data_IF_022902582741
#
_entry.id   IF_022902582741
#
_cell.length_a   1.000
_cell.length_b   1.000
_cell.length_c   1.000
_cell.angle_alpha   90.00
_cell.angle_beta   90.00
_cell.angle_gamma   90.00
#
_symmetry.space_group_name_H-M   'P 1'
#
loop_
_entity.id
_entity.type
_entity.pdbx_description
1 polymer ?
#
# COMPACT_ATOMS: atom_id res chain seq x y z
N UNK A 1 -11.09 9.48 28.45
CA UNK A 1 -10.22 9.51 27.35
C UNK A 1 -9.39 10.99 26.90
N UNK A 2 -8.19 10.81 26.94
CA UNK A 2 -6.91 11.99 27.04
C UNK A 2 -7.46 12.81 25.86
N UNK A 3 -7.57 13.90 25.56
CA UNK A 3 -7.63 14.55 24.54
C UNK A 3 -6.17 14.60 23.76
N UNK A 4 -6.17 13.79 23.15
CA UNK A 4 -4.43 13.96 22.03
C UNK A 4 -4.76 14.76 21.06
N UNK A 5 -4.03 15.67 20.75
CA UNK A 5 -4.24 16.41 19.27
C UNK A 5 -2.74 16.07 18.83
N UNK A 6 -1.88 15.55 17.79
CA UNK A 6 -0.95 15.53 16.70
C UNK A 6 -1.39 16.68 15.76
N UNK A 7 -0.07 17.95 16.25
CA UNK A 7 0.12 18.83 15.67
C UNK A 7 0.64 18.02 14.46
N UNK A 8 -0.50 19.21 13.04
CA UNK A 8 -0.22 18.94 11.50
C UNK A 8 1.22 18.67 11.33
N UNK A 9 2.39 19.72 11.79
CA UNK A 9 3.54 19.19 11.57
C UNK A 9 4.28 18.44 11.91
N UNK A 10 3.71 17.35 12.51
CA UNK A 10 4.20 16.22 12.99
C UNK A 10 3.25 15.07 13.13
N UNK A 11 2.24 15.31 11.87
CA UNK A 11 1.56 14.04 10.52
C UNK A 11 2.48 13.89 10.11
N UNK A 12 2.30 12.38 9.38
CA UNK A 12 2.91 12.06 8.34
C UNK A 12 1.73 11.35 6.99
N UNK A 13 2.33 11.74 5.49
CA UNK A 13 1.30 11.14 4.81
C UNK A 13 1.91 9.40 4.40
N UNK A 14 0.59 8.72 4.17
CA UNK A 14 1.00 6.92 3.99
C UNK A 14 -0.32 6.72 2.77
N UNK A 15 0.48 5.85 2.45
CA UNK A 15 -0.45 4.94 0.75
C UNK A 15 -0.51 3.92 2.03
N UNK A 16 -1.40 3.27 2.36
CA UNK A 16 -1.45 1.84 2.53
C UNK A 16 -1.58 0.88 1.28
N UNK A 17 -0.69 0.19 1.49
CA UNK A 17 -0.93 -0.91 -0.29
C UNK A 17 -0.69 -2.21 0.33
N UNK A 18 -2.07 -3.15 0.00
CA UNK A 18 -2.56 -4.42 1.22
C UNK A 18 -3.07 -5.36 0.15
N UNK A 19 -2.51 -6.54 0.25
CA UNK A 19 -3.79 -7.22 -0.30
C UNK A 19 -4.86 -8.53 0.61
N UNK A 20 -4.98 -6.81 1.29
CA UNK A 20 -6.68 -7.03 2.53
C UNK A 20 -7.24 -8.41 2.48
N UNK A 21 -7.86 -8.96 1.03
CA UNK A 21 -8.15 -10.57 0.91
C UNK A 21 -7.42 -11.90 1.38
N UNK A 22 -6.42 -11.88 1.52
CA UNK A 22 -5.49 -12.98 1.52
C UNK A 22 -5.51 -13.09 3.08
N UNK A 23 -4.88 -12.57 3.89
CA UNK A 23 -4.80 -12.49 5.28
C UNK A 23 -5.94 -11.81 6.24
N UNK A 24 -6.13 -11.98 7.32
CA UNK A 24 -6.91 -11.30 8.37
C UNK A 24 -5.91 -10.49 9.21
N UNK A 25 -4.98 -10.23 8.91
CA UNK A 25 -4.16 -9.18 9.60
C UNK A 25 -4.09 -7.55 9.02
N UNK A 26 -4.42 -7.90 7.55
CA UNK A 26 -4.30 -6.47 7.00
C UNK A 26 -5.52 -5.42 7.08
N UNK A 27 -6.96 -6.04 7.46
CA UNK A 27 -8.01 -5.18 7.62
C UNK A 27 -7.55 -4.87 9.15
N UNK A 28 -6.84 -5.30 10.28
CA UNK A 28 -6.61 -4.99 11.18
C UNK A 28 -5.86 -3.66 11.09
N UNK A 29 -4.61 -3.85 10.45
CA UNK A 29 -3.87 -2.69 9.82
C UNK A 29 -3.75 -1.62 9.40
N UNK A 30 -5.49 -1.78 8.55
CA UNK A 30 -5.94 -0.60 7.77
C UNK A 30 -6.90 0.02 8.61
N UNK A 31 -7.34 -0.89 9.39
CA UNK A 31 -7.97 -0.23 10.68
C UNK A 31 -7.48 0.64 11.61
N UNK A 32 -5.65 0.16 11.84
CA UNK A 32 -4.99 1.34 12.87
C UNK A 32 -4.29 2.03 12.37
N UNK A 33 -4.50 1.80 11.26
CA UNK A 33 -3.40 2.98 10.41
C UNK A 33 -4.85 4.79 9.93
N UNK A 34 -6.29 3.95 9.64
CA UNK A 34 -7.12 5.04 9.44
C UNK A 34 -7.49 5.23 11.24
N UNK A 35 -7.64 4.86 12.56
CA UNK A 35 -7.77 5.65 13.67
C UNK A 35 -6.68 6.23 14.10
N UNK A 36 -5.12 5.99 13.57
CA UNK A 36 -4.21 6.85 13.88
C UNK A 36 -3.80 8.51 13.82
N UNK A 37 -4.31 8.81 14.75
CA UNK A 37 -4.26 10.35 14.49
C UNK A 37 -2.92 11.37 13.54
N UNK A 38 -1.65 10.65 14.08
CA UNK A 38 -0.58 10.91 13.24
C UNK A 38 -0.60 10.75 11.72
N UNK A 39 -1.31 9.55 11.41
CA UNK A 39 -1.49 9.25 9.77
C UNK A 39 -2.15 10.26 9.00
N UNK A 40 -1.67 10.60 8.07
CA UNK A 40 -2.31 10.95 6.90
C UNK A 40 -3.11 10.42 5.65
N UNK A 41 -3.92 9.03 5.84
CA UNK A 41 -3.96 8.22 4.93
C UNK A 41 -4.46 8.84 3.72
N UNK A 42 -3.78 9.01 2.76
CA UNK A 42 -3.68 9.46 1.37
C UNK A 42 -5.34 8.43 0.55
N UNK A 43 -4.42 7.05 0.61
CA UNK A 43 -5.22 6.10 -0.09
C UNK A 43 -5.03 4.79 0.74
N UNK A 44 -5.70 3.84 0.55
CA UNK A 44 -5.58 2.42 0.91
C UNK A 44 -5.91 1.62 -0.92
N UNK A 45 -4.66 1.42 -1.22
CA UNK A 45 -4.18 0.12 -2.58
C UNK A 45 -4.48 -0.97 -2.36
N UNK A 46 -5.22 -1.60 -3.30
CA UNK A 46 -5.53 -3.21 -3.55
C UNK A 46 -4.11 -4.11 -4.30
N UNK A 47 -3.41 -4.43 -3.47
CA UNK A 47 -2.61 -5.24 -4.24
C UNK A 47 -2.83 -6.78 -4.37
N UNK A 48 -2.38 -7.42 -5.55
CA UNK A 48 -2.43 -8.99 -5.45
C UNK A 48 -1.84 -9.87 -4.70
N UNK A 49 -2.24 -11.18 -4.54
CA UNK A 49 -1.51 -12.09 -3.64
C UNK A 49 -1.77 -13.72 -4.51
N UNK A 50 -1.28 -13.31 -5.62
CA UNK A 50 -0.76 -14.25 -6.89
C UNK A 50 -2.11 -15.35 -7.38
N UNK A 51 -3.38 -15.12 -7.00
CA UNK A 51 -4.19 -15.70 -7.69
C UNK A 51 -5.37 -14.76 -8.30
N UNK A 52 -5.47 -15.29 -9.96
CA UNK A 52 -6.45 -14.38 -10.33
C UNK A 52 -7.60 -13.86 -9.81
N UNK A 53 -7.32 -12.45 -10.09
CA UNK A 53 -8.89 -12.13 -9.58
C UNK A 53 -8.41 -11.28 -8.53
N UNK A 54 -7.52 -11.62 -7.54
CA UNK A 54 -6.54 -11.84 -5.78
C UNK A 54 -6.74 -10.23 -5.63
N UNK A 55 -6.23 -8.98 -6.56
CA UNK A 55 -6.59 -7.50 -6.50
C UNK A 55 -7.84 -7.30 -6.49
N UNK A 56 -9.04 -7.74 -7.22
CA UNK A 56 -10.11 -7.29 -6.89
C UNK A 56 -10.65 -7.39 -5.95
N UNK A 57 -10.74 -8.57 -5.16
CA UNK A 57 -10.90 -9.41 -3.96
C UNK A 57 -10.13 -8.36 -2.96
N UNK A 58 -9.20 -8.05 -3.02
CA UNK A 58 -8.30 -6.84 -1.74
C UNK A 58 -9.03 -5.76 -2.15
N UNK A 59 -9.11 -5.48 -3.24
CA UNK A 59 -10.27 -3.86 -3.56
C UNK A 59 -11.64 -3.75 -2.86
N UNK A 60 -12.50 -5.34 -3.01
CA UNK A 60 -13.73 -5.27 -2.58
C UNK A 60 -13.75 -5.17 -0.90
N UNK A 61 -12.67 -5.78 -0.31
CA UNK A 61 -12.19 -6.19 1.17
C UNK A 61 -11.99 -4.74 1.86
N UNK A 62 -11.04 -4.01 1.33
CA UNK A 62 -10.65 -2.73 1.59
C UNK A 62 -12.22 -1.20 1.31
N UNK A 63 -13.15 -1.32 0.23
CA UNK A 63 -14.24 -0.80 0.56
C UNK A 63 -15.20 -1.36 1.83
N UNK A 64 -15.29 -2.63 2.00
CA UNK A 64 -15.73 -2.84 2.93
C UNK A 64 -15.41 -2.17 4.44
N UNK A 65 -13.86 -2.93 4.55
CA UNK A 65 -13.54 -1.59 5.98
C UNK A 65 -13.49 -0.29 5.85
N UNK A 66 -13.66 0.51 5.17
CA UNK A 66 -13.74 1.89 4.90
C UNK A 66 -15.37 1.75 5.08
N UNK A 67 -16.07 1.26 4.50
CA UNK A 67 -17.73 1.12 4.81
C UNK A 67 -18.04 1.18 6.38
N UNK A 68 -17.48 0.08 6.55
CA UNK A 68 -17.32 -0.06 8.26
C UNK A 68 -17.16 0.54 9.26
N UNK A 69 -16.09 1.63 9.12
CA UNK A 69 -15.61 2.47 9.60
C UNK A 69 -15.94 4.16 9.24
N UNK A 70 -16.66 4.25 8.51
CA UNK A 70 -16.97 5.59 7.68
C UNK A 70 -16.02 6.26 7.43
N UNK A 71 -15.25 5.64 6.87
CA UNK A 71 -14.07 6.49 6.43
C UNK A 71 -14.25 6.90 5.20
N UNK A 72 -14.05 8.25 4.45
CA UNK A 72 -13.72 8.98 2.87
C UNK A 72 -12.22 9.01 2.30
N UNK A 73 -11.66 7.65 2.46
CA UNK A 73 -10.55 7.23 2.17
C UNK A 73 -10.18 6.62 0.84
N UNK A 74 -9.50 7.62 -0.26
CA UNK A 74 -9.76 6.83 -1.49
C UNK A 74 -9.51 5.39 -1.39
N UNK A 75 -10.21 4.50 -2.30
CA UNK A 75 -9.56 2.69 -2.60
C UNK A 75 -9.22 2.88 -3.90
N UNK A 76 -8.13 2.38 -4.27
CA UNK A 76 -8.01 2.18 -5.36
C UNK A 76 -7.41 0.87 -5.90
N UNK A 77 -7.70 0.29 -7.32
CA UNK A 77 -7.22 -0.57 -8.25
C UNK A 77 -5.86 -0.67 -7.93
N UNK A 78 -5.14 -1.37 -7.75
CA UNK A 78 -3.45 -1.77 -7.98
C UNK A 78 -3.53 -2.80 -9.04
N UNK A 79 -1.92 -3.10 -9.67
CA UNK A 79 -1.93 -4.46 -10.96
C UNK A 79 -2.41 -5.66 -10.17
N UNK A 80 -2.92 -6.29 -11.93
CA UNK A 80 -3.68 -7.49 -11.65
C UNK A 80 -2.90 -8.70 -11.71
N UNK A 81 -1.48 -8.46 -11.28
CA UNK A 81 -0.71 -9.53 -11.51
C UNK A 81 0.66 -9.16 -10.92
N UNK A 82 1.73 -9.79 -11.33
CA UNK A 82 3.07 -10.08 -11.57
C UNK A 82 3.90 -8.41 -11.99
N UNK A 83 4.72 -8.10 -11.95
CA UNK A 83 5.62 -6.98 -12.25
C UNK A 83 6.20 -7.73 -13.57
N UNK A 84 6.03 -8.63 -13.48
CA UNK A 84 6.67 -9.41 -15.09
C UNK A 84 5.77 -9.26 -16.14
N UNK A 85 4.52 -9.60 -15.78
CA UNK A 85 2.98 -9.76 -16.35
C UNK A 85 2.72 -8.20 -16.82
N UNK A 86 2.58 -7.01 -16.02
CA UNK A 86 2.26 -6.15 -16.48
C UNK A 86 2.80 -5.17 -17.48
N UNK A 87 3.78 -5.92 -18.00
CA UNK A 87 4.80 -5.46 -19.22
C UNK A 87 3.64 -5.23 -20.29
N UNK A 88 3.37 -3.43 -20.74
CA UNK A 88 2.67 -3.38 -22.26
C UNK A 88 1.91 -3.14 -21.87
N UNK A 89 0.88 -3.24 -20.28
CA UNK A 89 -0.41 -3.45 -20.14
C UNK A 89 -0.64 -1.60 -19.50
N UNK A 90 -1.92 -1.20 -19.35
CA UNK A 90 -2.43 0.44 -18.91
C UNK A 90 -1.56 -0.06 -17.37
N UNK A 91 -1.55 1.27 -17.14
CA UNK A 91 -0.88 1.67 -15.37
C UNK A 91 -2.47 1.55 -14.40
N UNK A 92 -2.14 1.25 -13.36
CA UNK A 92 -3.23 0.94 -12.60
C UNK A 92 -3.37 2.39 -11.57
N UNK A 93 -4.90 2.34 -11.55
CA UNK A 93 -4.57 3.96 -10.62
C UNK A 93 -4.07 3.94 -9.55
N UNK A 94 -3.90 2.79 -8.90
CA UNK A 94 -2.61 2.83 -7.83
C UNK A 94 -1.11 3.52 -8.26
N UNK A 95 -0.56 2.87 -9.22
CA UNK A 95 0.19 3.44 -9.75
C UNK A 95 0.61 5.06 -10.42
N UNK A 96 -0.69 5.64 -10.62
CA UNK A 96 -0.81 7.11 -10.95
C UNK A 96 -1.04 7.64 -10.02
N UNK A 97 -1.34 7.20 -9.08
CA UNK A 97 -1.77 8.04 -7.57
C UNK A 97 -0.76 8.23 -6.97
N UNK A 98 0.25 7.15 -6.95
CA UNK A 98 1.19 7.16 -5.97
C UNK A 98 2.25 7.85 -6.73
N UNK A 99 2.17 8.04 -8.42
CA UNK A 99 3.16 9.09 -8.55
C UNK A 99 2.76 10.50 -8.29
N UNK A 100 1.53 10.85 -8.07
CA UNK A 100 1.11 12.08 -8.11
C UNK A 100 1.19 12.29 -6.65
N UNK A 101 1.20 11.37 -5.49
CA UNK A 101 1.32 12.01 -3.97
C UNK A 101 2.92 12.24 -4.09
N UNK A 102 3.91 11.33 -4.89
CA UNK A 102 4.88 11.37 -4.43
C UNK A 102 5.54 12.68 -5.12
N UNK A 103 5.01 12.99 -6.54
CA UNK A 103 5.44 14.68 -6.90
C UNK A 103 4.84 15.77 -6.10
N UNK A 104 3.38 15.20 -5.08
CA UNK A 104 3.28 16.63 -4.37
C UNK A 104 4.12 17.51 -4.01
N UNK A 105 3.99 18.68 -3.78
CA UNK A 105 4.89 20.07 -3.48
C UNK A 105 4.28 19.93 -1.86
N UNK A 106 4.45 19.06 -1.04
CA UNK A 106 4.23 19.27 0.27
C UNK A 106 5.06 18.57 1.33
N UNK A 107 5.35 19.67 2.44
CA UNK A 107 7.02 19.00 2.88
C UNK A 107 6.40 18.04 3.85
N UNK A 108 5.67 17.73 4.20
CA UNK A 108 5.26 16.10 5.27
C UNK A 108 5.69 15.01 4.21
N UNK A 109 6.68 14.17 5.04
CA UNK A 109 7.02 12.50 4.32
C UNK A 109 6.38 11.62 3.84
N UNK A 110 5.99 11.16 2.93
CA UNK A 110 5.77 10.47 2.70
C UNK A 110 6.13 9.16 2.69
N UNK A 111 5.03 7.96 3.05
CA UNK A 111 5.58 6.70 3.13
C UNK A 111 4.27 5.69 2.75
N UNK A 112 5.16 4.47 1.89
CA UNK A 112 4.24 3.94 1.37
C UNK A 112 4.07 2.08 2.35
N UNK A 113 3.46 1.83 3.13
CA UNK A 113 3.27 0.77 3.80
C UNK A 113 2.77 -0.24 2.98
N UNK A 114 3.84 -1.27 2.62
CA UNK A 114 3.08 -2.61 1.77
C UNK A 114 3.19 -3.68 2.39
N UNK A 115 1.78 -4.19 3.05
CA UNK A 115 1.65 -5.31 3.72
C UNK A 115 1.42 -6.66 2.92
N UNK A 116 1.27 -6.79 1.61
CA UNK A 116 1.44 -7.28 0.96
C UNK A 116 2.80 -7.59 -0.01
N UNK A 117 2.39 -8.42 -1.43
CA UNK A 117 3.40 -7.35 -2.34
C UNK A 117 3.67 -6.35 -3.05
N UNK A 118 4.94 -5.65 -3.45
CA UNK A 118 5.27 -4.88 -3.73
C UNK A 118 5.05 -4.12 -5.44
N UNK A 119 4.23 -4.95 -5.73
CA UNK A 119 4.12 -5.00 -6.93
C UNK A 119 3.48 -3.31 -7.71
N UNK A 120 2.66 -2.66 -6.91
CA UNK A 120 2.62 -1.32 -7.37
C UNK A 120 3.42 -0.48 -7.20
N UNK A 121 4.11 -0.35 -6.28
CA UNK A 121 5.48 0.56 -5.50
C UNK A 121 6.66 0.43 -6.82
N UNK A 122 6.64 -1.10 -7.50
CA UNK A 122 7.84 -1.48 -8.59
C UNK A 122 7.01 -0.90 -9.57
N UNK A 123 5.90 -1.07 -10.25
CA UNK A 123 5.48 -0.56 -11.13
C UNK A 123 5.88 0.63 -11.36
N UNK A 124 5.52 1.57 -10.26
CA UNK A 124 5.47 2.95 -10.20
C UNK A 124 6.91 3.05 -10.20
N UNK A 125 7.86 3.31 -9.73
CA UNK A 125 9.22 3.40 -9.87
C UNK A 125 9.73 3.06 -11.69
N UNK A 126 9.48 2.34 -11.82
CA UNK A 126 9.73 1.18 -13.43
C UNK A 126 9.54 2.61 -15.04
N UNK A 127 8.27 3.00 -14.23
CA UNK A 127 7.31 3.77 -15.05
C UNK A 127 7.62 5.25 -14.98
N UNK A 128 7.86 5.59 -13.27
CA UNK A 128 8.08 6.92 -12.81
C UNK A 128 9.80 6.98 -12.44
N UNK A 129 10.71 7.07 -13.30
CA UNK A 129 11.88 6.65 -12.22
C UNK A 129 12.42 7.93 -11.57
N UNK A 130 11.74 9.39 -11.68
CA UNK A 130 11.74 10.68 -11.16
C UNK A 130 11.30 10.84 -9.85
N UNK A 131 10.18 9.83 -9.09
CA UNK A 131 10.16 9.47 -7.86
C UNK A 131 11.11 8.62 -7.31
N UNK A 132 11.77 8.44 -7.46
CA UNK A 132 12.65 7.71 -6.44
C UNK A 132 13.08 8.62 -5.81
N UNK A 133 12.81 8.16 -4.73
CA UNK A 133 13.78 9.12 -3.49
C UNK A 133 12.80 10.11 -2.82
N UNK A 134 11.68 10.04 -3.08
CA UNK A 134 10.33 10.76 -3.19
C UNK A 134 9.69 9.99 -1.67
N UNK A 135 9.91 9.25 -1.47
CA UNK A 135 9.11 8.67 -0.38
C UNK A 135 9.48 7.49 0.17
N UNK A 136 9.60 6.87 1.24
CA UNK A 136 10.12 5.48 2.35
C UNK A 136 9.20 4.39 2.00
N UNK A 137 9.73 3.48 1.59
CA UNK A 137 8.62 2.05 1.59
C UNK A 137 8.60 1.54 2.97
N UNK A 138 8.03 0.92 3.82
CA UNK A 138 8.26 -0.09 4.83
C UNK A 138 7.40 -1.30 4.54
N UNK A 139 7.63 -2.45 4.32
CA UNK A 139 7.24 -3.63 3.53
C UNK A 139 7.65 -4.74 4.88
N UNK A 140 6.85 -5.07 4.75
CA UNK A 140 6.41 -6.25 5.94
C UNK A 140 6.82 -7.85 5.09
N UNK A 141 7.47 -7.89 4.02
CA UNK A 141 8.08 -9.12 3.23
C UNK A 141 9.71 -9.16 3.34
N UNK A 142 10.49 -10.24 2.75
CA UNK A 142 11.80 -10.37 2.41
C UNK A 142 11.77 -11.51 3.32
N UNK A 143 12.67 -12.71 2.39
CA UNK A 143 13.43 -13.73 3.37
C UNK A 143 14.51 -13.24 3.43
N UNK A 144 14.80 -13.78 4.70
CA UNK A 144 16.44 -13.96 5.00
C UNK A 144 17.05 -14.66 3.88
N UNK A 145 18.11 -13.67 3.14
CA UNK A 145 18.77 -14.34 2.31
C UNK A 145 20.42 -15.08 2.92
N UNK A 146 20.47 -14.89 4.11
CA UNK A 146 21.63 -15.48 4.87
C UNK A 146 21.51 -17.31 4.85
N UNK A 147 20.06 -17.27 5.57
CA UNK A 147 19.72 -18.75 5.10
C UNK A 147 18.32 -19.51 4.06
N UNK A 148 19.39 -19.83 3.34
CA UNK A 148 18.16 -20.93 1.96
C UNK A 148 17.40 -21.84 2.77
N UNK A 149 17.01 -21.42 3.57
CA UNK A 149 15.84 -22.40 4.10
C UNK A 149 14.62 -22.44 3.02
N UNK A 150 14.71 -23.79 2.23
CA UNK A 150 13.52 -24.00 1.26
C UNK A 150 12.09 -24.43 1.66
N UNK A 151 12.35 -24.50 3.45
CA UNK A 151 11.11 -24.48 3.72
C UNK A 151 10.41 -23.06 4.46
N UNK A 152 10.63 -21.85 4.51
CA UNK A 152 10.37 -21.01 4.74
C UNK A 152 10.20 -20.17 3.70
N UNK A 153 8.70 -19.95 3.16
CA UNK A 153 7.64 -19.27 2.31
C UNK A 153 7.22 -18.03 2.52
N UNK A 154 7.96 -16.79 2.30
CA UNK A 154 7.36 -15.43 2.04
C UNK A 154 6.23 -15.63 1.10
N UNK A 155 5.55 -15.10 1.90
CA UNK A 155 3.81 -15.07 1.10
C UNK A 155 4.08 -13.60 0.41
N UNK A 156 5.00 -12.84 0.59
CA UNK A 156 4.83 -11.35 -0.14
C UNK A 156 5.98 -11.17 -1.25
N UNK A 157 6.72 -12.26 -1.23
CA UNK A 157 7.76 -11.90 -2.50
C UNK A 157 7.95 -12.05 -3.71
#
# INVERSE_FOLDING_TARGET
MLKYEVPEDKKIRVIVDTDAACEADDPFAIAQALMSKKLDVRAVVAEHFGEAGSMEKSYQEILTILSCMDKDVPALRGEDGRLCETKGTARSPAVEFLKEEALRQEEKPLFVLCLGAMTNVARALREYPQIKGKFTVIWIGCQDTEQNNPHIREFNS
#
